data_IF_484777395881
#
_entry.id   IF_484777395881
#
_cell.length_a   1.000
_cell.length_b   1.000
_cell.length_c   1.000
_cell.angle_alpha   90.00
_cell.angle_beta   90.00
_cell.angle_gamma   90.00
#
_symmetry.space_group_name_H-M   'P 1'
#
loop_
_entity.id
_entity.type
_entity.pdbx_description
1 polymer ?
#
# COMPACT_ATOMS: atom_id res chain seq x y z
N UNK A 1 -38.94 50.17 16.90
CA UNK A 1 -38.88 49.44 15.99
C UNK A 1 -37.16 49.41 15.90
N UNK A 2 -36.90 47.79 16.39
CA UNK A 2 -35.46 47.84 16.26
C UNK A 2 -34.99 47.06 14.30
N UNK A 3 -33.25 47.81 14.61
CA UNK A 3 -32.69 47.26 13.32
C UNK A 3 -31.91 46.17 13.41
N UNK A 4 -32.05 45.16 12.71
CA UNK A 4 -31.65 43.88 12.30
C UNK A 4 -30.23 43.94 11.76
N UNK A 5 -29.43 43.68 12.98
CA UNK A 5 -27.72 43.22 12.16
C UNK A 5 -27.70 42.14 11.64
N UNK A 6 -27.09 42.46 10.72
CA UNK A 6 -26.29 41.48 9.53
C UNK A 6 -24.88 40.58 9.85
N UNK A 7 -25.17 39.23 10.29
CA UNK A 7 -23.60 38.36 10.41
C UNK A 7 -23.99 37.57 9.17
N UNK A 8 -23.35 37.84 7.96
CA UNK A 8 -22.88 36.80 7.59
C UNK A 8 -21.27 36.54 8.11
N UNK A 9 -20.80 35.66 8.41
CA UNK A 9 -19.84 34.62 7.98
C UNK A 9 -19.92 32.77 7.99
N UNK A 10 -19.11 32.25 7.37
CA UNK A 10 -18.59 31.30 7.81
C UNK A 10 -19.53 29.94 6.85
N UNK A 11 -18.65 29.68 6.02
CA UNK A 11 -19.00 28.47 5.11
C UNK A 11 -17.78 28.67 3.80
N UNK A 12 -16.56 29.01 3.72
CA UNK A 12 -15.82 28.47 2.71
C UNK A 12 -15.99 26.84 2.35
N UNK A 13 -16.87 26.49 1.60
CA UNK A 13 -16.45 24.90 1.55
C UNK A 13 -15.60 24.84 0.69
N UNK A 14 -14.34 23.91 0.74
CA UNK A 14 -12.85 23.81 0.57
C UNK A 14 -13.15 23.22 -1.14
N UNK A 15 -13.37 23.66 -2.00
CA UNK A 15 -12.67 22.93 -3.26
C UNK A 15 -11.24 22.39 -2.85
N UNK A 16 -12.16 21.19 -2.35
CA UNK A 16 -10.64 20.34 -2.84
C UNK A 16 -11.16 19.30 -3.41
N UNK A 17 -11.49 19.52 -4.62
CA UNK A 17 -12.26 18.75 -5.77
C UNK A 17 -11.61 19.03 -7.24
N UNK A 18 -9.88 19.17 -7.82
CA UNK A 18 -9.90 20.17 -8.76
C UNK A 18 -8.23 19.37 -8.70
N UNK A 19 -7.74 18.40 -8.62
CA UNK A 19 -6.80 17.46 -9.09
C UNK A 19 -7.21 16.16 -9.42
N UNK A 20 -8.28 16.24 -9.89
CA UNK A 20 -8.16 15.02 -11.06
C UNK A 20 -6.94 15.40 -12.32
N UNK A 21 -6.30 14.55 -11.77
CA UNK A 21 -4.73 15.19 -12.39
C UNK A 21 -4.91 14.53 -13.95
N UNK A 22 -4.28 14.58 -14.94
CA UNK A 22 -4.51 14.08 -15.96
C UNK A 22 -3.69 13.26 -16.48
N UNK A 23 -3.89 11.96 -16.22
CA UNK A 23 -3.26 10.73 -15.88
C UNK A 23 -2.60 10.62 -17.50
N UNK A 24 -1.98 11.01 -18.05
CA UNK A 24 -1.11 10.37 -19.56
C UNK A 24 -0.88 8.69 -19.26
N UNK A 25 -1.17 7.88 -19.87
CA UNK A 25 -0.59 6.49 -20.13
C UNK A 25 0.73 6.21 -20.87
N UNK A 26 1.25 6.72 -19.85
CA UNK A 26 3.32 6.73 -20.07
C UNK A 26 3.28 5.82 -18.29
N UNK A 27 3.74 4.65 -18.33
CA UNK A 27 4.37 3.44 -17.74
C UNK A 27 4.94 4.42 -16.19
N UNK A 28 4.50 4.44 -15.28
CA UNK A 28 5.46 5.78 -14.33
C UNK A 28 6.38 4.90 -13.80
N UNK A 29 7.49 5.72 -13.39
CA UNK A 29 8.63 5.68 -12.73
C UNK A 29 8.16 4.74 -11.66
N UNK A 30 9.19 3.59 -10.86
CA UNK A 30 8.86 3.14 -9.84
C UNK A 30 8.65 4.25 -8.41
N UNK A 31 9.73 5.13 -8.99
CA UNK A 31 9.70 5.92 -7.84
C UNK A 31 8.18 6.64 -7.57
N UNK A 32 7.59 7.33 -8.82
CA UNK A 32 6.49 7.94 -8.66
C UNK A 32 5.03 6.87 -7.85
N UNK A 33 5.48 5.23 -8.24
CA UNK A 33 3.98 4.58 -8.00
C UNK A 33 4.83 4.09 -6.64
N UNK A 34 6.05 3.83 -6.00
CA UNK A 34 6.23 3.49 -4.31
C UNK A 34 5.81 5.03 -3.73
N UNK A 35 5.74 6.60 -4.09
CA UNK A 35 4.81 7.60 -3.58
C UNK A 35 4.19 7.43 -3.64
N UNK A 36 2.80 7.00 -4.53
CA UNK A 36 1.84 7.12 -4.92
C UNK A 36 1.21 6.01 -4.07
N UNK A 37 1.58 4.81 -3.83
CA UNK A 37 1.11 3.91 -2.78
C UNK A 37 1.85 4.45 -1.42
N UNK A 38 2.54 4.99 -0.77
CA UNK A 38 2.73 5.77 0.65
C UNK A 38 1.97 6.80 0.76
N UNK A 39 1.20 7.82 0.00
CA UNK A 39 0.59 8.63 -0.50
C UNK A 39 -1.16 7.91 -0.13
N UNK A 40 -1.31 6.84 -0.41
CA UNK A 40 -2.50 6.31 -0.46
C UNK A 40 -2.75 5.72 1.09
N UNK A 41 -1.70 4.59 1.36
CA UNK A 41 -1.36 4.34 2.75
C UNK A 41 -1.90 5.55 4.11
N UNK A 42 -1.09 6.81 3.66
CA UNK A 42 -1.66 8.12 4.48
C UNK A 42 -2.77 8.76 4.26
N UNK A 43 -3.02 8.45 3.41
CA UNK A 43 -4.41 8.78 3.06
C UNK A 43 -5.88 8.51 4.42
N UNK A 44 -6.90 9.37 3.81
CA UNK A 44 -8.30 9.31 4.64
C UNK A 44 -9.34 7.97 4.29
N UNK A 45 -9.40 7.67 2.80
CA UNK A 45 -10.13 6.27 2.50
C UNK A 45 -8.86 5.05 3.22
N UNK A 46 -9.97 4.64 4.21
CA UNK A 46 -9.27 2.80 4.90
C UNK A 46 -9.25 2.20 3.87
N UNK A 47 -10.11 2.17 3.10
CA UNK A 47 -10.16 0.74 2.17
C UNK A 47 -8.96 1.04 1.53
N UNK A 48 -8.07 2.06 0.57
CA UNK A 48 -7.56 2.27 -0.07
C UNK A 48 -6.49 2.59 0.32
N UNK A 49 -6.14 2.85 1.57
CA UNK A 49 -5.08 3.32 2.75
C UNK A 49 -4.41 0.87 3.07
N UNK A 50 -5.37 0.65 3.06
CA UNK A 50 -5.22 -1.43 3.45
C UNK A 50 -4.76 -1.55 2.40
N UNK A 51 -5.30 -1.24 1.10
CA UNK A 51 -5.05 -1.92 -0.27
C UNK A 51 -3.43 -1.31 -0.54
N UNK A 52 -3.21 -0.13 -0.29
CA UNK A 52 -1.74 0.49 -1.03
C UNK A 52 -0.63 -0.52 0.20
N UNK A 53 -1.28 -0.19 1.16
CA UNK A 53 -0.40 -1.08 2.19
C UNK A 53 0.01 -2.46 1.93
N UNK A 54 -1.01 -3.42 1.54
CA UNK A 54 -0.56 -4.94 1.28
C UNK A 54 -0.24 -4.64 0.35
N UNK A 55 0.00 -3.80 -0.71
CA UNK A 55 0.66 -3.69 -2.42
C UNK A 55 2.07 -3.53 -2.14
N UNK A 56 2.09 -2.71 -1.24
CA UNK A 56 3.68 -2.06 -0.61
C UNK A 56 4.04 -3.37 0.26
N UNK A 57 3.61 -3.94 1.14
CA UNK A 57 4.16 -5.13 1.94
C UNK A 57 4.33 -6.72 0.82
N UNK A 58 3.62 -6.84 -0.01
CA UNK A 58 3.87 -7.80 -0.27
C UNK A 58 4.25 -8.01 -2.19
N UNK A 59 4.38 -6.82 -2.85
CA UNK A 59 5.39 -6.63 -3.78
C UNK A 59 6.67 -5.77 -3.82
N UNK A 60 6.23 -4.30 -3.36
CA UNK A 60 7.52 -3.49 -3.56
C UNK A 60 8.44 -3.58 -2.17
N UNK A 61 7.92 -3.82 -0.65
CA UNK A 61 9.22 -4.14 -0.20
C UNK A 61 9.97 -5.21 -0.54
N UNK A 62 9.72 -6.82 -0.46
CA UNK A 62 10.28 -7.58 -1.13
C UNK A 62 11.30 -7.52 -2.34
N UNK A 63 10.80 -6.90 -3.02
CA UNK A 63 11.67 -6.27 -4.39
C UNK A 63 12.56 -5.47 -4.02
N UNK A 64 12.32 -4.09 -3.36
CA UNK A 64 13.09 -3.07 -3.11
C UNK A 64 14.55 -3.72 -2.03
N UNK A 65 14.00 -4.74 -0.62
CA UNK A 65 15.27 -5.50 -0.24
C UNK A 65 15.86 -5.93 -1.07
N UNK A 66 15.70 -6.78 -1.28
CA UNK A 66 15.99 -7.97 -2.85
C UNK A 66 17.38 -6.86 -3.94
N UNK A 67 16.61 -5.80 -4.23
CA UNK A 67 17.55 -5.07 -4.89
C UNK A 67 18.53 -4.51 -4.17
N UNK A 68 18.10 -3.83 -2.99
CA UNK A 68 19.44 -3.26 -2.06
C UNK A 68 20.55 -4.23 -1.57
N UNK A 69 20.11 -5.11 -1.41
CA UNK A 69 20.82 -6.34 -0.96
C UNK A 69 21.74 -6.66 -2.04
N UNK A 70 21.47 -7.22 -3.58
CA UNK A 70 22.07 -7.22 -4.67
C UNK A 70 23.17 -6.50 -5.25
N UNK A 71 23.08 -4.79 -4.72
CA UNK A 71 23.71 -3.43 -5.15
C UNK A 71 24.78 -3.79 -3.80
N UNK A 72 24.34 -4.25 -2.72
CA UNK A 72 25.46 -4.07 -1.60
C UNK A 72 26.32 -5.14 -2.30
N UNK A 73 25.99 -6.23 -2.39
CA UNK A 73 27.16 -7.35 -2.76
C UNK A 73 27.47 -7.37 -4.04
N UNK A 74 27.12 -6.60 -5.26
CA UNK A 74 27.96 -5.74 -6.16
C UNK A 74 28.76 -5.07 -5.66
N UNK A 75 29.09 -4.31 -4.65
CA UNK A 75 29.86 -3.40 -4.23
C UNK A 75 30.78 -4.34 -3.10
N UNK A 76 30.88 -5.72 -3.27
CA UNK A 76 31.62 -6.25 -2.53
C UNK A 76 31.22 -6.33 -1.32
N UNK A 77 29.72 -6.01 -0.77
CA UNK A 77 29.80 -6.07 0.40
C UNK A 77 29.34 -7.63 1.14
N UNK A 78 30.47 -8.11 2.33
CA UNK A 78 29.92 -9.40 3.06
C UNK A 78 28.42 -9.55 3.31
N UNK A 79 28.06 -10.90 3.45
CA UNK A 79 26.76 -10.76 4.15
C UNK A 79 26.56 -10.77 5.61
N UNK A 80 27.96 -10.89 6.52
CA UNK A 80 27.82 -10.24 7.61
C UNK A 80 27.57 -8.79 7.69
N UNK A 81 28.18 -8.03 6.86
CA UNK A 81 28.43 -6.69 6.69
C UNK A 81 26.37 -6.37 6.47
N UNK A 82 26.08 -6.98 5.29
CA UNK A 82 24.65 -6.89 4.61
C UNK A 82 23.43 -7.00 5.90
N UNK A 83 23.84 -8.37 6.88
CA UNK A 83 22.80 -8.69 7.80
C UNK A 83 22.79 -7.54 9.09
N UNK A 84 24.20 -6.96 9.37
CA UNK A 84 24.22 -5.73 10.91
C UNK A 84 23.46 -4.91 9.90
N UNK A 85 23.92 -4.33 9.01
CA UNK A 85 22.65 -3.46 8.76
C UNK A 85 21.53 -3.22 8.70
N UNK A 86 20.72 -4.71 8.29
CA UNK A 86 19.31 -5.34 8.24
C UNK A 86 19.21 -5.89 9.49
N UNK A 87 19.58 -5.27 10.41
CA UNK A 87 19.57 -6.24 12.24
C UNK A 87 19.05 -7.51 11.81
N UNK A 88 19.73 -8.50 11.06
CA UNK A 88 19.75 -10.17 11.10
C UNK A 88 20.97 -10.50 10.82
N UNK A 89 21.16 -11.80 11.25
CA UNK A 89 22.02 -12.77 11.25
C UNK A 89 22.65 -12.85 9.77
N UNK A 90 23.88 -12.93 9.66
CA UNK A 90 24.47 -13.62 8.34
C UNK A 90 23.95 -14.79 7.93
N UNK A 91 23.15 -16.04 8.61
CA UNK A 91 22.61 -17.19 8.09
C UNK A 91 21.54 -16.61 7.85
N UNK A 92 20.74 -15.83 7.67
CA UNK A 92 19.09 -15.18 7.78
C UNK A 92 19.08 -14.86 6.57
N UNK A 93 20.16 -13.60 6.17
CA UNK A 93 20.35 -12.63 5.02
C UNK A 93 20.52 -14.05 3.77
N UNK A 94 21.99 -14.67 4.25
CA UNK A 94 22.52 -15.78 2.91
C UNK A 94 21.15 -17.14 2.70
N UNK A 95 20.28 -16.87 3.76
CA UNK A 95 19.60 -18.09 3.10
C UNK A 95 18.21 -17.40 2.39
N UNK A 96 18.01 -16.16 2.77
CA UNK A 96 17.15 -15.64 2.12
C UNK A 96 17.34 -15.13 0.56
N UNK A 97 18.68 -14.66 0.41
CA UNK A 97 19.03 -14.08 -0.51
C UNK A 97 20.43 -14.58 -1.19
N UNK A 98 21.27 -15.19 -0.83
CA UNK A 98 22.19 -16.23 -1.33
C UNK A 98 22.21 -17.14 -2.58
N UNK A 99 20.87 -17.11 -2.87
CA UNK A 99 20.15 -17.95 -3.93
C UNK A 99 20.38 -17.29 -5.58
N UNK A 100 20.12 -17.84 -6.64
CA UNK A 100 20.12 -17.15 -7.49
C UNK A 100 18.38 -16.55 -7.92
N UNK A 101 18.25 -15.29 -8.01
CA UNK A 101 17.09 -14.92 -8.05
C UNK A 101 16.29 -15.31 -9.20
N UNK A 102 15.69 -15.50 -9.34
CA UNK A 102 14.76 -15.33 -10.62
C UNK A 102 15.03 -14.14 -11.48
N UNK A 103 14.84 -13.98 -12.69
CA UNK A 103 15.00 -12.92 -13.39
C UNK A 103 14.11 -11.89 -13.55
N UNK A 104 12.80 -12.46 -13.13
CA UNK A 104 11.42 -11.85 -12.48
C UNK A 104 11.68 -10.70 -11.55
N UNK A 105 12.09 -11.44 -10.64
CA UNK A 105 12.58 -11.10 -9.17
C UNK A 105 13.60 -9.99 -9.06
N UNK A 106 14.30 -9.35 -10.01
CA UNK A 106 14.96 -8.21 -10.59
C UNK A 106 14.81 -7.03 -11.22
N UNK A 107 13.50 -7.13 -11.81
CA UNK A 107 12.17 -6.29 -12.30
C UNK A 107 11.73 -5.99 -11.18
N UNK A 108 10.96 -4.31 -11.55
CA UNK A 108 10.60 -3.87 -10.47
C UNK A 108 8.96 -4.20 -10.77
N UNK A 109 8.18 -4.52 -9.45
CA UNK A 109 6.96 -4.61 -9.93
C UNK A 109 6.46 -3.85 -10.59
N UNK A 110 5.54 -3.80 -11.78
CA UNK A 110 5.05 -3.08 -12.39
C UNK A 110 3.62 -3.33 -12.33
N UNK A 111 2.95 -1.63 -11.46
CA UNK A 111 1.28 -1.84 -11.62
C UNK A 111 0.93 -2.05 -13.32
N UNK A 112 0.03 -2.59 -13.37
CA UNK A 112 -0.29 -2.77 -15.09
C UNK A 112 -0.88 -1.01 -15.18
N UNK A 113 -0.29 -1.47 -16.58
CA UNK A 113 -0.99 0.31 -17.11
C UNK A 113 -2.81 0.81 -17.32
N UNK A 114 -3.28 -0.42 -16.10
CA UNK A 114 -5.01 0.04 -15.95
C UNK A 114 -4.12 -0.42 -14.14
N UNK A 115 -3.55 1.21 -14.09
CA UNK A 115 -3.62 1.32 -12.88
C UNK A 115 -4.52 1.49 -11.04
N UNK A 116 -5.52 2.04 -11.79
CA UNK A 116 -6.68 1.63 -11.08
C UNK A 116 -7.47 0.51 -10.74
N UNK A 117 -7.38 -0.76 -12.26
CA UNK A 117 -7.99 -1.76 -12.16
C UNK A 117 -7.29 -2.78 -11.00
N UNK A 118 -6.06 -2.83 -10.11
CA UNK A 118 -5.33 -3.50 -9.23
C UNK A 118 -6.13 -3.17 -8.31
N UNK A 119 -5.46 -2.16 -7.84
CA UNK A 119 -6.02 -0.97 -6.46
C UNK A 119 -7.29 -1.33 -6.37
N UNK A 120 -8.12 -1.25 -7.27
CA UNK A 120 -9.62 -1.15 -7.01
C UNK A 120 -10.55 -2.86 -7.20
N UNK A 121 -9.13 -3.96 -7.90
CA UNK A 121 -10.13 -5.07 -7.08
C UNK A 121 -9.25 -5.51 -6.36
N UNK A 122 -8.35 -5.04 -5.41
CA UNK A 122 -7.75 -5.31 -4.50
C UNK A 122 -8.35 -4.79 -2.91
N UNK A 123 -8.75 -3.60 -3.14
CA UNK A 123 -9.81 -2.53 -2.11
C UNK A 123 -11.25 -3.64 -2.85
N UNK A 124 -11.74 -3.71 -3.73
CA UNK A 124 -12.91 -4.65 -3.68
C UNK A 124 -12.82 -6.22 -2.46
N UNK A 125 -11.64 -6.77 -3.07
CA UNK A 125 -11.59 -7.95 -1.91
C UNK A 125 -11.14 -7.74 -0.58
N UNK A 126 -10.13 -6.43 -0.30
CA UNK A 126 -10.50 -5.91 1.22
C UNK A 126 -11.87 -5.98 1.75
N UNK A 127 -12.22 -4.74 1.22
CA UNK A 127 -14.06 -4.49 1.18
C UNK A 127 -14.41 -5.60 1.36
N UNK A 128 -14.89 -6.98 0.26
CA UNK A 128 -15.34 -8.04 0.34
C UNK A 128 -14.81 -8.56 1.04
N UNK A 129 -13.78 -9.27 2.34
CA UNK A 129 -12.99 -9.30 2.99
C UNK A 129 -13.77 -9.07 4.57
N UNK A 130 -13.74 -7.25 5.05
CA UNK A 130 -14.46 -7.49 6.05
C UNK A 130 -15.47 -7.29 5.94
N UNK A 131 -16.52 -7.37 4.67
CA UNK A 131 -17.93 -7.68 5.02
C UNK A 131 -18.41 -9.35 5.31
N UNK A 132 -17.37 -10.59 4.47
CA UNK A 132 -17.43 -11.51 5.42
C UNK A 132 -16.72 -11.95 6.56
N UNK A 133 -16.31 -11.01 7.50
CA UNK A 133 -15.80 -11.09 8.09
C UNK A 133 -16.98 -10.53 9.42
N UNK A 134 -17.75 -9.54 8.93
CA UNK A 134 -18.73 -8.67 10.69
C UNK A 134 -20.09 -10.02 9.76
N UNK A 135 -20.69 -10.12 8.69
CA UNK A 135 -20.91 -11.31 8.53
C UNK A 135 -21.07 -12.13 8.80
N UNK A 136 -19.78 -13.16 9.22
CA UNK A 136 -19.66 -14.09 10.09
C UNK A 136 -19.90 -13.79 11.73
N UNK A 137 -19.21 -13.00 11.86
CA UNK A 137 -19.87 -12.07 13.80
C UNK A 137 -20.77 -11.94 13.87
N UNK A 138 -21.96 -11.22 12.99
CA UNK A 138 -23.29 -11.87 12.61
C UNK A 138 -23.98 -12.58 13.05
N UNK A 139 -23.19 -13.62 12.23
CA UNK A 139 -24.17 -15.13 12.20
C UNK A 139 -23.61 -15.86 13.82
N UNK A 140 -22.47 -15.52 13.91
CA UNK A 140 -22.09 -15.95 15.60
C UNK A 140 -23.24 -15.31 16.93
N UNK A 141 -23.02 -14.14 16.75
CA UNK A 141 -24.16 -13.10 17.62
C UNK A 141 -25.42 -13.79 17.33
N UNK A 142 -26.14 -14.13 16.48
CA UNK A 142 -27.84 -14.48 15.83
C UNK A 142 -27.71 -16.06 16.29
N UNK A 143 -26.84 -16.91 15.90
CA UNK A 143 -26.59 -18.39 16.66
C UNK A 143 -26.50 -18.80 17.85
N UNK A 144 -26.25 -17.34 18.26
CA UNK A 144 -26.43 -17.38 20.08
C UNK A 144 -27.04 -17.10 20.59
N UNK A 145 -28.32 -16.47 19.86
CA UNK A 145 -29.49 -16.27 20.80
C UNK A 145 -30.26 -16.62 19.86
N UNK A 146 -30.17 -17.68 19.24
CA UNK A 146 -31.68 -18.70 19.08
C UNK A 146 -31.45 -20.29 19.40
N UNK A 147 -30.55 -20.02 20.88
CA UNK A 147 -30.52 -21.76 21.32
C UNK A 147 -30.84 -21.40 23.15
N UNK A 148 -32.46 -21.52 22.98
CA UNK A 148 -33.21 -21.86 23.99
C UNK A 148 -34.50 -22.48 23.53
#
# INVERSE_FOLDING_TARGET
MHATRSWGSGGGEGDRNSEAGCWHGGRMSVEREVRWLIDGVLGDDIAMSLACLRILQDDYLPWLERSAVLRARRSGRDWARIGRLLGRSRQAVRKRFGGVAPVGALLPPSLPATEQSEVEAERRAVVAQFRRERDADDAATTGSLTAW
#
